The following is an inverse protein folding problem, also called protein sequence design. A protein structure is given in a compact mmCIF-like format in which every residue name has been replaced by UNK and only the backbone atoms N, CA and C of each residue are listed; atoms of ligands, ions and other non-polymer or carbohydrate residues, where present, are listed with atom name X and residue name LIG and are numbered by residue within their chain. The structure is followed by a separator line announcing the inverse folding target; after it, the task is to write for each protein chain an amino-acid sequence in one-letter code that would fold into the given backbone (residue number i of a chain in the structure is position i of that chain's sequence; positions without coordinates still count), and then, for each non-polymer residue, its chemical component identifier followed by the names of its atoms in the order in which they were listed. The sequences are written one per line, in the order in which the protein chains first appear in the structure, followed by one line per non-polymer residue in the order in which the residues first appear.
data_IF_574439752961
#
_entry.id   IF_574439752961
#
_cell.length_a   1.000
_cell.length_b   1.000
_cell.length_c   1.000
_cell.angle_alpha   90.00
_cell.angle_beta   90.00
_cell.angle_gamma   90.00
#
_symmetry.space_group_name_H-M   'P 1'
#
loop_
_entity.id
_entity.type
_entity.pdbx_description
1 polymer ?
#
# COMPACT_ATOMS: atom_id res chain seq x y z
N UNK A 1 -18.18 -13.97 20.04
CA UNK A 1 -17.60 -13.73 19.66
C UNK A 1 -17.53 -12.77 18.95
N UNK A 2 -17.40 -12.86 18.90
CA UNK A 2 -17.09 -11.98 18.09
C UNK A 2 -16.93 -11.60 18.09
N UNK A 3 -15.92 -12.09 18.13
CA UNK A 3 -14.71 -11.19 18.12
C UNK A 3 -14.31 -11.51 16.40
N UNK A 4 -14.42 -12.76 16.25
CA UNK A 4 -13.70 -13.16 14.90
C UNK A 4 -14.04 -12.31 14.20
N UNK A 5 -14.82 -10.81 13.64
CA UNK A 5 -14.88 -9.95 12.72
C UNK A 5 -14.16 -9.27 13.19
N UNK A 6 -13.22 -9.24 14.01
CA UNK A 6 -12.03 -8.16 14.45
C UNK A 6 -11.09 -8.10 12.93
N UNK A 7 -10.46 -9.51 12.89
CA UNK A 7 -9.48 -10.19 12.36
C UNK A 7 -9.76 -10.23 11.08
N UNK A 8 -10.97 -10.28 10.33
CA UNK A 8 -11.67 -9.76 8.96
C UNK A 8 -11.16 -8.38 8.68
N UNK A 9 -11.70 -7.34 9.97
CA UNK A 9 -11.56 -5.94 9.70
C UNK A 9 -10.41 -5.60 10.04
N UNK A 10 -8.88 -5.98 9.57
CA UNK A 10 -8.04 -5.41 10.01
C UNK A 10 -7.62 -4.05 9.59
N UNK A 11 -7.02 -2.91 10.64
CA UNK A 11 -6.67 -2.16 10.14
C UNK A 11 -5.11 -1.86 9.51
N UNK A 12 -4.73 -2.72 8.73
CA UNK A 12 -3.35 -2.62 8.38
C UNK A 12 -2.59 -1.86 7.01
N UNK A 13 -2.28 -1.54 7.39
CA UNK A 13 -1.77 -0.53 5.49
C UNK A 13 -0.08 -1.30 5.45
N UNK A 14 0.10 -2.32 4.17
CA UNK A 14 1.40 -2.74 3.94
C UNK A 14 1.96 -1.86 2.81
N UNK A 15 3.04 -1.10 3.11
CA UNK A 15 3.57 0.22 2.38
C UNK A 15 5.29 -0.61 1.88
N UNK A 16 5.22 -0.34 0.57
CA UNK A 16 6.34 -0.77 0.06
C UNK A 16 7.06 0.32 -0.28
N UNK A 17 8.12 0.87 0.64
CA UNK A 17 8.86 2.08 0.45
C UNK A 17 10.48 1.87 1.03
N UNK A 18 11.28 1.98 0.44
CA UNK A 18 12.76 1.48 0.14
C UNK A 18 13.63 2.81 1.43
N UNK A 19 13.27 4.00 0.86
CA UNK A 19 13.86 5.41 1.67
C UNK A 19 13.36 4.87 3.67
N UNK A 20 14.37 5.09 4.56
CA UNK A 20 14.02 4.99 5.42
C UNK A 20 13.46 6.20 5.92
N UNK A 21 14.13 7.38 5.69
CA UNK A 21 13.28 9.03 5.80
C UNK A 21 11.34 8.71 5.80
N UNK A 22 11.65 8.35 4.35
CA UNK A 22 10.11 8.47 4.23
C UNK A 22 9.02 7.36 4.83
N UNK A 23 9.77 6.49 4.68
CA UNK A 23 8.98 5.35 6.15
C UNK A 23 8.71 6.41 7.41
N UNK A 24 9.91 6.89 7.92
CA UNK A 24 9.08 7.51 9.27
C UNK A 24 8.67 8.41 9.01
N UNK A 25 8.52 9.50 8.03
CA UNK A 25 7.43 10.18 7.63
C UNK A 25 6.15 9.98 7.34
N UNK A 26 6.22 9.22 6.57
CA UNK A 26 4.43 8.32 6.48
C UNK A 26 4.06 7.95 8.14
N UNK A 27 5.21 6.95 8.66
CA UNK A 27 3.99 6.40 10.06
C UNK A 27 3.77 8.07 10.26
N UNK A 28 4.63 9.18 10.52
CA UNK A 28 3.84 9.72 11.86
C UNK A 28 2.85 10.58 11.05
N UNK A 29 2.94 10.84 9.95
CA UNK A 29 1.29 11.55 9.17
C UNK A 29 0.17 10.64 9.03
N UNK A 30 0.32 9.04 9.04
CA UNK A 30 -1.12 8.64 9.54
C UNK A 30 -1.15 8.15 10.95
N UNK A 31 -0.40 8.57 11.70
CA UNK A 31 -0.47 7.88 13.15
C UNK A 31 -1.36 9.45 13.56
N UNK A 32 -1.26 10.46 12.65
CA UNK A 32 -1.95 11.62 13.14
C UNK A 32 -3.53 11.72 12.82
N UNK A 33 -3.31 11.14 11.60
CA UNK A 33 -5.00 10.98 10.82
C UNK A 33 -5.59 9.97 11.76
N UNK A 34 -5.29 9.15 12.38
CA UNK A 34 -5.66 7.71 12.34
C UNK A 34 -4.84 6.83 13.32
N UNK A 35 -4.27 6.42 14.03
CA UNK A 35 -3.45 5.92 15.04
C UNK A 35 -3.59 4.47 15.25
N UNK A 36 -5.04 3.99 15.21
CA UNK A 36 -5.54 2.88 14.89
C UNK A 36 -5.10 2.18 13.75
N UNK A 37 -4.81 2.72 12.87
CA UNK A 37 -4.22 1.70 11.93
C UNK A 37 -2.85 1.58 12.01
N UNK A 38 -2.25 -0.04 11.72
CA UNK A 38 -1.18 -0.88 11.40
C UNK A 38 -0.46 -0.67 10.25
N UNK A 39 0.33 0.52 10.29
CA UNK A 39 1.36 0.80 9.23
C UNK A 39 2.75 -0.31 9.04
N UNK A 40 2.58 -0.58 8.11
CA UNK A 40 3.73 -2.06 7.78
C UNK A 40 4.80 -1.99 7.00
N UNK A 41 6.02 -1.31 7.04
CA UNK A 41 6.81 -1.08 5.91
C UNK A 41 7.16 -2.07 5.26
N UNK A 42 7.76 -2.49 3.81
CA UNK A 42 8.71 -3.51 3.52
C UNK A 42 9.54 -2.92 2.37
N UNK A 43 11.02 -2.62 2.43
CA UNK A 43 11.90 -2.47 1.82
C UNK A 43 12.40 -2.62 0.61
N UNK A 44 11.35 -3.70 -0.08
CA UNK A 44 11.73 -4.06 -1.30
C UNK A 44 10.32 -5.10 -1.70
N UNK A 45 10.52 -5.80 -2.98
CA UNK A 45 9.97 -6.37 -3.77
C UNK A 45 9.54 -8.02 -2.82
N UNK A 46 10.52 -8.43 -2.35
CA UNK A 46 11.04 -9.30 -1.63
C UNK A 46 10.26 -9.61 -0.52
N UNK A 47 9.95 -8.67 -0.07
CA UNK A 47 9.68 -8.11 1.70
C UNK A 47 8.30 -7.99 1.66
N UNK A 48 8.09 -7.52 0.74
CA UNK A 48 6.30 -7.71 0.08
C UNK A 48 5.84 -8.96 0.26
N UNK A 49 6.48 -9.83 -0.41
CA UNK A 49 6.17 -10.98 -0.86
C UNK A 49 5.96 -12.02 0.54
N UNK A 50 7.45 -11.76 1.12
CA UNK A 50 7.02 -12.67 2.47
C UNK A 50 6.16 -12.21 3.52
N UNK A 51 5.91 -10.60 3.99
CA UNK A 51 4.51 -10.81 4.50
C UNK A 51 3.48 -10.77 4.14
N UNK A 52 3.46 -11.24 2.51
CA UNK A 52 2.11 -11.29 2.85
C UNK A 52 1.78 -12.80 2.42
N UNK A 53 2.91 -13.35 2.36
CA UNK A 53 3.10 -15.01 2.60
C UNK A 53 2.73 -15.90 4.14
N UNK A 54 3.23 -14.76 4.46
CA UNK A 54 3.10 -15.09 6.32
C UNK A 54 1.59 -14.73 6.69
N UNK A 55 0.82 -14.44 6.15
CA UNK A 55 -0.79 -13.94 6.48
C UNK A 55 -1.45 -14.84 6.04
N UNK A 56 -2.96 -14.94 6.76
CA UNK A 56 -3.58 -15.80 6.02
C UNK A 56 -5.07 -14.98 6.20
N UNK A 57 -6.13 -15.33 5.35
CA UNK A 57 -7.24 -14.77 5.04
C UNK A 57 -7.63 -14.03 6.31
N UNK A 58 -7.42 -13.70 7.57
CA UNK A 58 -8.28 -13.32 8.19
C UNK A 58 -7.12 -12.02 8.69
N UNK A 59 -6.29 -11.95 8.45
CA UNK A 59 -5.17 -10.88 8.63
C UNK A 59 -4.46 -10.19 7.41
N UNK A 60 -4.88 -10.29 6.24
CA UNK A 60 -4.51 -9.65 5.31
C UNK A 60 -4.65 -8.21 5.56
N UNK A 61 -3.81 -7.21 4.60
CA UNK A 61 -4.12 -6.34 4.67
C UNK A 61 -5.48 -5.10 3.87
N UNK A 62 -5.62 -3.95 4.36
CA UNK A 62 -7.14 -3.93 3.67
C UNK A 62 -6.55 -2.69 2.87
N UNK A 63 -5.07 -2.97 2.38
CA UNK A 63 -4.43 -1.66 1.61
C UNK A 63 -3.34 -1.87 1.42
N UNK A 64 -2.62 -2.41 0.15
CA UNK A 64 -0.83 -2.17 -0.15
C UNK A 64 -1.22 -1.07 -1.19
N UNK A 65 0.25 -0.28 -0.96
CA UNK A 65 0.57 1.06 -1.35
C UNK A 65 1.95 1.02 -1.74
N UNK A 66 2.56 0.86 -3.17
CA UNK A 66 3.70 0.51 -3.31
C UNK A 66 4.38 1.47 -3.96
N UNK A 67 5.74 1.64 -3.85
CA UNK A 67 6.01 2.67 -4.57
C UNK A 67 6.88 2.07 -5.83
N UNK A 68 6.89 3.63 -7.14
CA UNK A 68 6.96 2.29 -8.43
C UNK A 68 8.47 2.59 -8.42
N UNK A 69 9.26 2.78 -8.10
CA UNK A 69 10.46 2.38 -7.90
C UNK A 69 10.94 1.95 -6.50
N UNK A 70 11.22 0.73 -6.34
CA UNK A 70 12.12 0.21 -5.31
C UNK A 70 13.06 -1.01 -5.66
N UNK A 71 14.34 -1.23 -5.34
CA UNK A 71 15.47 -1.92 -5.43
C UNK A 71 15.06 -3.44 -5.85
N UNK A 72 15.71 -3.73 -7.13
CA UNK A 72 14.92 -5.25 -7.57
C UNK A 72 14.10 -5.03 -8.58
N UNK A 73 13.07 -5.66 -8.21
CA UNK A 73 11.61 -5.26 -9.10
C UNK A 73 10.80 -4.22 -8.59
N UNK A 74 10.15 -3.08 -9.60
CA UNK A 74 9.41 -2.37 -9.31
C UNK A 74 7.77 -2.59 -8.86
N UNK A 75 7.09 -1.30 -9.12
CA UNK A 75 6.04 -1.46 -8.49
C UNK A 75 4.80 -2.31 -9.05
N UNK A 76 5.00 -2.25 -10.26
CA UNK A 76 4.43 -2.50 -11.45
C UNK A 76 4.53 -4.36 -11.78
N UNK A 77 6.11 -4.87 -11.22
CA UNK A 77 6.06 -5.90 -11.10
C UNK A 77 5.57 -6.60 -10.34
N UNK A 78 5.20 -6.11 -8.96
CA UNK A 78 4.85 -6.58 -7.91
C UNK A 78 3.49 -6.94 -8.23
N UNK A 79 3.28 -5.96 -8.62
CA UNK A 79 1.56 -6.21 -8.91
C UNK A 79 1.31 -7.15 -9.88
N UNK A 80 1.86 -7.40 -10.91
CA UNK A 80 2.08 -8.43 -12.00
C UNK A 80 2.11 -9.84 -11.09
N UNK A 81 3.12 -9.91 -9.97
CA UNK A 81 2.77 -11.46 -9.67
C UNK A 81 2.02 -11.30 -8.16
N UNK A 82 1.29 -10.07 -7.91
CA UNK A 82 -0.01 -10.57 -6.72
C UNK A 82 -1.19 -10.70 -7.64
N UNK A 83 -1.50 -10.43 -8.93
CA UNK A 83 -2.19 -10.79 -9.79
C UNK A 83 -2.34 -12.35 -10.05
N UNK A 84 -1.31 -12.71 -9.95
CA UNK A 84 -1.59 -14.86 -10.07
C UNK A 84 -1.91 -15.30 -8.44
N UNK A 85 -1.97 -14.27 -7.54
CA UNK A 85 -2.55 -15.41 -6.32
C UNK A 85 -4.34 -14.51 -6.30
N UNK A 86 -5.22 -15.12 -6.62
CA UNK A 86 -6.67 -14.42 -5.96
C UNK A 86 -6.89 -14.46 -4.73
N UNK A 87 -6.14 -14.50 -3.42
CA UNK A 87 -6.18 -14.45 -2.40
C UNK A 87 -6.12 -12.94 -2.28
N UNK A 88 -5.31 -11.97 -3.41
CA UNK A 88 -5.34 -10.55 -3.00
C UNK A 88 -5.90 -9.51 -3.96
N UNK A 89 -6.94 -10.27 -4.62
CA UNK A 89 -7.84 -9.56 -5.51
C UNK A 89 -8.56 -8.78 -4.84
N UNK A 90 -9.04 -8.66 -3.60
CA UNK A 90 -10.34 -7.63 -2.93
C UNK A 90 -9.62 -6.88 -2.20
N UNK A 91 -8.17 -7.00 -2.22
CA UNK A 91 -7.20 -5.95 -1.58
C UNK A 91 -7.48 -4.80 -2.57
N UNK A 92 -7.33 -3.62 -2.36
CA UNK A 92 -6.93 -2.29 -2.89
C UNK A 92 -5.67 -2.40 -2.85
N UNK A 93 -5.39 -1.58 -3.93
CA UNK A 93 -3.53 -1.54 -4.35
C UNK A 93 -3.35 -0.07 -4.79
N UNK A 94 -2.71 0.62 -4.76
CA UNK A 94 -2.21 2.13 -4.99
C UNK A 94 -1.23 2.16 -5.17
N UNK A 95 -0.28 2.11 -6.80
CA UNK A 95 1.01 2.42 -7.04
C UNK A 95 1.15 4.42 -6.51
N UNK A 96 2.14 4.61 -6.29
CA UNK A 96 2.78 6.04 -5.98
C UNK A 96 4.01 6.29 -6.41
N UNK A 97 3.92 7.46 -7.13
CA UNK A 97 5.36 7.72 -7.90
C UNK A 97 5.80 9.38 -8.21
N UNK A 98 6.75 9.92 -7.86
CA UNK A 98 6.86 10.91 -8.33
C UNK A 98 6.92 11.32 -9.57
N UNK A 99 7.27 10.14 -10.29
CA UNK A 99 6.28 10.48 -12.12
C UNK A 99 4.86 10.77 -12.56
N UNK A 100 4.82 12.21 -13.20
CA UNK A 100 3.91 12.08 -14.13
C UNK A 100 3.45 11.29 -15.23
N UNK A 101 4.34 10.58 -15.39
CA UNK A 101 3.84 9.99 -16.92
C UNK A 101 2.17 9.00 -16.98
N UNK A 102 1.63 9.28 -18.01
CA UNK A 102 0.17 8.59 -18.34
C UNK A 102 0.67 7.23 -18.65
N UNK A 103 1.73 7.06 -19.23
CA UNK A 103 2.17 5.51 -19.38
C UNK A 103 2.21 4.84 -17.86
N UNK A 104 2.80 5.33 -17.32
CA UNK A 104 3.00 4.88 -15.90
C UNK A 104 2.09 4.34 -15.25
N UNK A 105 0.88 5.44 -14.83
CA UNK A 105 -0.77 5.55 -14.86
C UNK A 105 -1.05 4.02 -15.31
N UNK A 106 -1.16 4.28 -16.46
CA UNK A 106 -2.42 3.23 -17.70
C UNK A 106 -1.74 1.98 -16.95
N UNK A 107 -0.51 1.38 -16.95
CA UNK A 107 0.19 0.14 -16.95
C UNK A 107 -0.35 0.10 -15.19
N UNK A 108 -0.16 0.93 -14.58
CA UNK A 108 -0.25 0.38 -12.95
C UNK A 108 -1.78 0.03 -12.88
N UNK A 109 -2.58 1.04 -13.32
CA UNK A 109 -4.35 0.06 -13.41
C UNK A 109 -4.30 -0.58 -14.49
N UNK A 110 -3.81 -0.98 -15.39
CA UNK A 110 -3.67 -2.61 -16.47
C UNK A 110 -3.18 -3.54 -15.05
N UNK A 111 -2.38 -3.21 -14.83
CA UNK A 111 -1.77 -4.16 -13.92
C UNK A 111 -2.51 -4.95 -12.91
N UNK A 112 -3.60 -3.61 -12.51
CA UNK A 112 -4.71 -4.21 -11.08
C UNK A 112 -4.40 -3.20 -10.35
N UNK A 113 -4.13 -2.07 -10.08
CA UNK A 113 -3.66 -0.98 -9.38
C UNK A 113 -5.16 -0.15 -9.27
N UNK A 114 -5.80 -0.21 -8.34
CA UNK A 114 -6.53 1.11 -7.92
C UNK A 114 -6.62 2.36 -8.30
N UNK A 115 -5.77 2.38 -7.98
CA UNK A 115 -5.66 4.11 -8.02
C UNK A 115 -3.58 3.97 -8.62
N UNK A 116 -3.57 5.18 -9.69
CA UNK A 116 -1.83 5.75 -9.48
C UNK A 116 -1.54 7.53 -8.55
N UNK A 117 -0.76 7.44 -8.01
CA UNK A 117 -0.87 8.78 -7.08
C UNK A 117 0.01 9.59 -7.27
N UNK A 118 0.54 10.54 -7.78
CA UNK A 118 1.66 11.71 -7.80
C UNK A 118 2.24 11.92 -6.32
N UNK A 119 3.57 11.44 -5.38
CA UNK A 119 4.04 11.53 -4.77
C UNK A 119 4.09 13.08 -4.23
N UNK A 120 3.59 13.70 -3.44
CA UNK A 120 3.75 15.59 -3.11
C UNK A 120 4.71 15.99 -2.82
N UNK A 121 5.02 17.04 -2.69
CA UNK A 121 6.75 17.73 -2.17
C UNK A 121 5.82 18.80 -1.15
N UNK A 122 4.76 18.45 -0.25
CA UNK A 122 4.49 19.47 0.88
C UNK A 122 3.85 18.31 1.54
N UNK A 123 3.68 18.57 2.94
CA UNK A 123 3.43 18.24 4.18
C UNK A 123 1.59 17.92 3.76
N UNK A 124 0.87 19.09 3.73
CA UNK A 124 -0.15 19.24 3.31
C UNK A 124 -1.29 18.63 1.95
N UNK A 125 -0.58 17.78 1.02
CA UNK A 125 -0.90 17.37 0.13
C UNK A 125 -1.22 15.92 0.41
N UNK A 126 0.51 15.54 0.92
CA UNK A 126 0.47 14.80 1.66
C UNK A 126 -0.41 13.85 2.29
N UNK A 127 -0.65 14.74 3.51
CA UNK A 127 -1.37 14.32 4.18
C UNK A 127 -2.95 13.78 3.95
N UNK A 128 -3.41 14.60 2.64
CA UNK A 128 -4.56 14.30 2.07
C UNK A 128 -4.51 13.18 1.42
N UNK A 129 -3.32 13.03 0.65
CA UNK A 129 -3.36 12.04 0.13
C UNK A 129 -3.19 10.53 1.27
N UNK A 130 -2.91 10.81 2.28
CA UNK A 130 -2.46 9.38 3.39
C UNK A 130 -4.01 9.26 3.69
N UNK A 131 -5.11 10.43 3.83
CA UNK A 131 -6.41 10.66 4.12
C UNK A 131 -7.36 10.07 2.62
N UNK A 132 -6.89 9.82 1.92
CA UNK A 132 -7.06 8.84 0.86
C UNK A 132 -6.64 7.64 0.85
N UNK A 133 -5.89 7.40 1.00
CA UNK A 133 -5.26 5.76 1.05
C UNK A 133 -6.20 5.49 2.35
N UNK A 134 -6.06 5.92 3.48
CA UNK A 134 -7.16 5.15 4.58
C UNK A 134 -8.66 4.42 4.25
N UNK A 135 -8.47 6.02 3.38
CA UNK A 135 -9.72 5.70 3.03
C UNK A 135 -10.53 4.64 2.08
N UNK A 136 -9.84 4.05 1.52
CA UNK A 136 -9.70 2.71 0.50
C UNK A 136 -10.28 1.64 1.39
N UNK A 137 -9.77 1.59 2.46
CA UNK A 137 -9.79 0.61 3.27
C UNK A 137 -11.04 0.43 4.35
N UNK A 138 -11.98 1.24 3.77
CA UNK A 138 -13.53 1.12 4.55
C UNK A 138 -13.77 1.97 5.34
N UNK A 139 -13.18 3.18 5.47
CA UNK A 139 -13.18 3.79 6.74
C UNK A 139 -12.83 4.97 6.30
#
# INVERSE_FOLDING_TARGET
MPQNNDTANTKLVLIGEDDLDDQEFLKEIFSSIDDSFLIVFASNGEEVFDYLDEKNNNSMPCLIVLDYNMPGINGIDILRELKKDNRYDAIPKIIWSTSKSPTYKDLALEMGANDYLIKPSNVNELTDICRYMLSTCGF
#
